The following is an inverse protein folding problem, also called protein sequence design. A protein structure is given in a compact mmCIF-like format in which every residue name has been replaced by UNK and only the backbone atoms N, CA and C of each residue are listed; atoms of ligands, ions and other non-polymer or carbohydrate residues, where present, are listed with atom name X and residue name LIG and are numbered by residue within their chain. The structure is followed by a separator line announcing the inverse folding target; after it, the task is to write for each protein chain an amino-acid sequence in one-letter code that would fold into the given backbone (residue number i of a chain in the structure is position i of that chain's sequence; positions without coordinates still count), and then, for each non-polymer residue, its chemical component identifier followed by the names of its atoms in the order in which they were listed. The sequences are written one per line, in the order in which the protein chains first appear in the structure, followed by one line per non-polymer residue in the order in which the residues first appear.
data_IF_485427946111
#
_entry.id   IF_485427946111
#
_cell.length_a   1.000
_cell.length_b   1.000
_cell.length_c   1.000
_cell.angle_alpha   90.00
_cell.angle_beta   90.00
_cell.angle_gamma   90.00
#
_symmetry.space_group_name_H-M   'P 1'
#
loop_
_entity.id
_entity.type
_entity.pdbx_description
1 polymer ?
#
# COMPACT_ATOMS: atom_id res chain seq x y z
N UNK A 1 -0.79 18.68 -23.89
CA UNK A 1 0.43 19.28 -23.29
C UNK A 1 0.32 19.04 -21.97
N UNK A 2 -0.89 20.17 -21.57
CA UNK A 2 -1.12 20.58 -20.49
C UNK A 2 -1.61 19.21 -19.42
N UNK A 3 -2.63 18.33 -19.80
CA UNK A 3 -3.56 17.61 -19.29
C UNK A 3 -2.15 16.41 -19.41
N UNK A 4 -1.38 16.07 -19.97
CA UNK A 4 -0.14 15.11 -19.31
C UNK A 4 1.05 15.43 -18.46
N UNK A 5 0.98 17.04 -18.59
CA UNK A 5 1.73 17.16 -17.48
C UNK A 5 0.59 17.76 -15.94
N UNK A 6 -0.48 17.59 -15.53
CA UNK A 6 -1.23 17.35 -14.46
C UNK A 6 -1.71 15.75 -14.25
N UNK A 7 -1.43 15.47 -15.07
CA UNK A 7 -1.51 13.59 -14.72
C UNK A 7 -0.29 13.17 -14.28
N UNK A 8 0.84 13.77 -14.66
CA UNK A 8 2.35 13.30 -14.08
C UNK A 8 2.64 13.69 -12.78
N UNK A 9 2.40 15.15 -12.68
CA UNK A 9 2.21 15.36 -11.50
C UNK A 9 1.45 15.14 -10.29
N UNK A 10 0.00 14.47 -10.91
CA UNK A 10 -0.46 13.71 -9.77
C UNK A 10 -0.15 12.03 -9.42
N UNK A 11 -0.12 11.59 -10.34
CA UNK A 11 0.71 10.33 -9.97
C UNK A 11 2.00 10.39 -9.22
N UNK A 12 2.71 11.39 -9.61
CA UNK A 12 4.03 11.79 -8.96
C UNK A 12 3.80 11.95 -7.22
N UNK A 13 2.96 12.86 -7.18
CA UNK A 13 2.02 12.82 -5.67
C UNK A 13 1.74 12.38 -5.22
N UNK A 14 0.99 11.05 -5.67
CA UNK A 14 0.63 9.49 -5.34
C UNK A 14 1.96 8.62 -4.85
N UNK A 15 3.00 8.76 -6.01
CA UNK A 15 4.24 7.80 -5.56
C UNK A 15 4.68 8.75 -4.17
N UNK A 16 5.53 9.72 -4.33
CA UNK A 16 6.41 10.29 -3.05
C UNK A 16 5.04 10.07 -1.66
N UNK A 17 3.88 9.81 -1.98
CA UNK A 17 3.07 9.20 -0.80
C UNK A 17 3.16 8.07 0.12
N UNK A 18 3.34 7.14 -1.48
CA UNK A 18 3.51 5.99 -1.17
C UNK A 18 4.92 5.35 -1.17
N UNK A 19 5.82 6.07 -1.16
CA UNK A 19 7.40 6.03 -0.94
C UNK A 19 7.68 6.33 0.47
N UNK A 20 6.75 7.53 1.04
CA UNK A 20 6.90 8.09 2.41
C UNK A 20 6.40 6.88 3.63
N UNK A 21 5.05 6.51 3.27
CA UNK A 21 3.95 5.08 3.58
C UNK A 21 5.68 4.05 3.62
N UNK A 22 5.78 3.46 2.84
CA UNK A 22 6.08 2.68 2.88
C UNK A 22 7.72 2.61 3.50
N UNK A 23 8.55 3.39 3.45
CA UNK A 23 9.55 3.90 3.78
C UNK A 23 9.36 3.59 5.61
N UNK A 24 8.42 4.17 5.84
CA UNK A 24 7.96 4.42 7.80
C UNK A 24 7.63 3.14 8.12
N UNK A 25 6.98 2.47 7.54
CA UNK A 25 6.66 0.70 7.62
C UNK A 25 7.70 -0.14 7.77
N UNK A 26 9.02 0.29 7.25
CA UNK A 26 9.94 -0.89 6.52
C UNK A 26 10.50 -0.39 8.04
N UNK A 27 11.41 0.68 8.72
CA UNK A 27 11.25 0.28 10.20
C UNK A 27 10.71 0.06 10.99
N UNK A 28 9.44 -0.06 11.06
CA UNK A 28 8.72 -1.02 12.15
C UNK A 28 8.76 -2.52 11.40
N UNK A 29 8.76 -3.04 10.25
CA UNK A 29 8.07 -4.44 9.49
C UNK A 29 9.57 -4.99 8.91
N UNK A 30 10.57 -4.09 8.11
CA UNK A 30 11.81 -4.41 7.63
C UNK A 30 11.20 -4.50 5.90
N UNK A 31 12.02 -4.20 5.06
CA UNK A 31 11.84 -4.18 3.58
C UNK A 31 11.23 -5.93 3.03
N UNK A 32 11.04 -6.36 3.62
CA UNK A 32 10.78 -7.81 2.84
C UNK A 32 9.30 -7.78 3.10
N UNK A 33 8.86 -7.33 4.60
CA UNK A 33 7.51 -7.64 4.55
C UNK A 33 6.95 -6.05 4.54
N UNK A 34 7.32 -5.45 4.48
CA UNK A 34 6.40 -4.06 3.51
C UNK A 34 6.54 -4.51 1.81
N UNK A 35 7.27 -5.02 1.43
CA UNK A 35 7.20 -5.74 -0.07
C UNK A 35 5.74 -6.86 -0.65
N UNK A 36 5.69 -7.75 0.80
CA UNK A 36 4.15 -8.44 0.66
C UNK A 36 3.27 -8.08 0.67
N UNK A 37 3.44 -6.66 2.05
CA UNK A 37 2.33 -6.17 2.10
C UNK A 37 1.66 -5.14 0.71
N UNK A 38 2.75 -4.68 0.17
CA UNK A 38 2.35 -3.61 -1.05
C UNK A 38 1.89 -4.62 -1.84
N UNK A 39 2.47 -5.92 -2.58
CA UNK A 39 2.31 -7.29 -3.21
C UNK A 39 0.24 -7.68 -2.64
N UNK A 40 0.54 -7.79 -1.39
CA UNK A 40 -0.98 -8.14 -1.05
C UNK A 40 -2.05 -6.92 -1.39
N UNK A 41 -1.55 -5.84 -1.35
CA UNK A 41 -2.86 -5.05 -1.62
C UNK A 41 -3.03 -4.80 -3.02
N UNK A 42 -1.61 -4.79 -3.80
CA UNK A 42 -2.02 -4.54 -5.38
C UNK A 42 -2.95 -5.99 -5.56
N UNK A 43 -2.37 -7.16 -5.17
CA UNK A 43 -3.30 -8.39 -5.56
C UNK A 43 -5.09 -8.33 -5.31
N UNK A 44 -5.09 -7.24 -3.87
CA UNK A 44 -6.78 -7.63 -3.31
C UNK A 44 -7.30 -6.11 -4.29
N UNK A 45 -6.73 -5.36 -4.66
CA UNK A 45 -7.02 -4.38 -5.95
C UNK A 45 -7.12 -4.84 -7.40
N UNK A 46 -6.41 -5.91 -7.88
CA UNK A 46 -6.30 -5.97 -9.48
C UNK A 46 -7.90 -5.93 -9.66
N UNK A 47 -8.77 -7.03 -9.23
CA UNK A 47 -9.79 -7.27 -9.30
C UNK A 47 -10.58 -5.74 -9.89
N UNK A 48 -10.23 -4.67 -9.58
CA UNK A 48 -11.46 -3.28 -9.55
C UNK A 48 -10.56 -2.39 -10.30
N UNK A 49 -9.15 -2.31 -10.24
CA UNK A 49 -8.53 -1.57 -10.66
C UNK A 49 -6.99 -2.65 -11.36
N UNK A 50 -6.90 -2.85 -13.21
CA UNK A 50 -6.11 -3.84 -13.00
C UNK A 50 -4.99 -3.29 -13.40
N UNK A 51 -4.51 -1.15 -13.59
CA UNK A 51 -3.89 -0.86 -13.66
C UNK A 51 -2.84 -0.74 -12.38
N UNK A 52 -3.28 -1.32 -11.21
CA UNK A 52 -2.43 -1.64 -9.97
C UNK A 52 -1.51 -2.68 -10.12
N UNK A 53 -1.64 -3.62 -11.38
CA UNK A 53 -0.45 -4.78 -10.80
C UNK A 53 0.82 -4.04 -11.75
N UNK A 54 0.30 -2.79 -12.19
CA UNK A 54 1.67 -2.10 -12.43
C UNK A 54 2.30 -1.23 -11.43
N UNK A 55 2.38 -1.54 -10.66
CA UNK A 55 2.87 -0.99 -9.48
C UNK A 55 3.93 -1.72 -8.71
N UNK A 56 5.13 -1.03 -8.82
CA UNK A 56 6.59 -1.93 -8.94
C UNK A 56 6.75 -1.53 -7.60
N UNK A 57 7.58 -2.41 -6.91
CA UNK A 57 8.31 -2.38 -5.09
C UNK A 57 9.75 -3.58 -5.31
N UNK A 58 11.09 -2.33 -5.54
CA UNK A 58 12.04 -2.85 -5.44
C UNK A 58 12.84 -2.57 -3.97
N UNK A 59 14.29 -2.93 -4.74
CA UNK A 59 15.18 -1.87 -3.63
C UNK A 59 15.46 -0.26 -3.59
N UNK A 60 14.67 -0.32 -4.43
CA UNK A 60 14.59 1.98 -4.66
C UNK A 60 13.56 2.26 -4.21
N UNK A 61 12.97 1.31 -3.63
CA UNK A 61 11.07 1.64 -3.28
C UNK A 61 9.73 1.26 -4.25
N UNK A 62 9.34 1.57 -3.93
CA UNK A 62 7.75 2.17 -4.94
C UNK A 62 7.88 2.96 -6.10
N UNK A 63 7.54 2.20 -6.92
CA UNK A 63 7.70 3.40 -8.36
C UNK A 63 5.48 3.33 -9.49
N UNK A 64 6.03 4.03 -9.82
CA UNK A 64 4.41 4.16 -10.51
C UNK A 64 4.63 4.62 -12.37
N UNK A 65 5.99 4.28 -12.53
CA UNK A 65 6.09 4.87 -14.10
C UNK A 65 5.12 4.04 -15.26
N UNK A 66 5.45 2.85 -14.80
CA UNK A 66 4.42 2.09 -16.06
C UNK A 66 3.15 2.49 -15.52
N UNK A 67 2.33 2.80 -13.96
CA UNK A 67 1.06 3.50 -14.33
C UNK A 67 0.80 4.92 -15.19
N UNK A 68 1.85 5.88 -15.24
CA UNK A 68 2.06 7.12 -15.59
C UNK A 68 1.95 6.50 -17.36
N UNK A 69 2.56 5.50 -17.86
CA UNK A 69 2.70 5.23 -19.05
C UNK A 69 1.53 4.69 -19.61
N UNK A 70 0.17 3.95 -18.64
CA UNK A 70 -0.74 3.28 -18.84
C UNK A 70 -2.79 4.62 -18.85
N UNK A 71 -1.78 5.35 -18.26
CA UNK A 71 -3.07 6.57 -18.18
C UNK A 71 -2.91 7.71 -19.45
N UNK A 72 -1.41 7.69 -19.89
CA UNK A 72 -1.51 8.51 -21.50
C UNK A 72 -1.98 7.69 -22.49
N UNK A 73 -2.29 6.03 -22.31
CA UNK A 73 -3.52 5.70 -23.48
C UNK A 73 -4.64 5.36 -23.07
N UNK A 74 -5.15 5.44 -21.26
CA UNK A 74 -6.52 5.72 -20.91
C UNK A 74 -6.53 6.71 -20.46
N UNK A 75 -6.67 8.01 -20.23
CA UNK A 75 -7.10 9.24 -19.33
C UNK A 75 -8.20 8.91 -18.61
N UNK A 76 -8.87 8.40 -18.81
CA UNK A 76 -10.31 8.08 -18.09
C UNK A 76 -9.94 7.08 -16.26
N UNK A 77 -8.74 6.69 -16.55
CA UNK A 77 -8.50 5.87 -15.20
C UNK A 77 -8.71 6.36 -13.76
N UNK A 78 -9.64 6.20 -12.78
CA UNK A 78 -9.78 6.64 -11.78
C UNK A 78 -8.80 6.94 -10.80
N UNK A 79 -7.50 7.29 -11.24
CA UNK A 79 -6.28 7.73 -10.32
C UNK A 79 -6.58 7.67 -8.72
N UNK A 80 -7.15 8.99 -8.30
CA UNK A 80 -7.41 9.16 -6.89
C UNK A 80 -8.02 7.96 -6.25
N UNK A 81 -8.95 7.37 -6.80
CA UNK A 81 -10.03 6.51 -6.16
C UNK A 81 -8.74 5.24 -6.26
N UNK A 82 -8.27 4.80 -7.21
CA UNK A 82 -7.12 3.97 -7.13
C UNK A 82 -6.68 3.99 -6.02
N UNK A 83 -5.65 5.03 -5.91
CA UNK A 83 -4.40 5.23 -4.72
C UNK A 83 -5.37 5.23 -3.65
N UNK A 84 -6.32 6.13 -3.34
CA UNK A 84 -7.11 6.00 -2.05
C UNK A 84 -7.49 4.93 -1.28
N UNK A 85 -7.67 4.02 -2.38
CA UNK A 85 -7.97 2.13 -1.67
C UNK A 85 -7.05 1.80 -1.91
N UNK A 86 -5.91 2.12 -2.25
CA UNK A 86 -4.69 1.02 -2.10
C UNK A 86 -4.10 1.30 -0.53
N UNK A 87 -3.91 2.98 -0.28
CA UNK A 87 -3.39 3.55 1.07
C UNK A 87 -4.61 2.88 1.96
N UNK A 88 -6.05 2.86 1.68
CA UNK A 88 -6.82 2.62 2.89
C UNK A 88 -6.48 1.23 3.23
N UNK A 89 -6.72 0.54 2.08
CA UNK A 89 -5.88 -1.42 2.29
C UNK A 89 -4.92 -1.42 2.96
N UNK A 90 -4.17 -0.71 2.83
CA UNK A 90 -2.80 -1.02 3.49
C UNK A 90 -2.46 -0.41 4.74
N UNK A 91 -2.94 0.37 5.19
CA UNK A 91 -3.50 1.37 6.56
C UNK A 91 -4.50 -0.02 7.45
N UNK A 92 -5.26 -0.21 6.66
CA UNK A 92 -6.31 -1.48 7.37
C UNK A 92 -5.51 -2.95 7.93
N UNK A 93 -5.11 -3.14 6.87
CA UNK A 93 -3.94 -4.47 7.06
C UNK A 93 -3.17 -4.00 8.37
N UNK A 94 -2.26 -3.00 7.90
CA UNK A 94 -1.36 -2.55 9.11
C UNK A 94 -2.03 -2.42 10.71
N UNK A 95 -3.31 -2.16 10.95
CA UNK A 95 -4.37 -1.29 11.86
C UNK A 95 -4.25 -3.07 12.69
N UNK A 96 -4.44 -4.36 11.29
CA UNK A 96 -5.10 -5.10 12.19
C UNK A 96 -3.86 -6.23 12.31
N UNK A 97 -2.65 -5.79 11.79
CA UNK A 97 -1.18 -6.26 12.69
C UNK A 97 -0.97 -6.19 14.08
N UNK A 98 -0.91 -4.85 14.29
CA UNK A 98 -0.62 -3.93 15.25
C UNK A 98 -2.14 -4.52 16.14
N UNK A 99 -3.43 -4.52 16.06
CA UNK A 99 -3.84 -4.95 16.53
C UNK A 99 -4.60 -6.18 17.09
N UNK A 100 -4.02 -7.40 16.22
CA UNK A 100 -3.45 -8.82 16.80
C UNK A 100 -2.48 -8.83 17.90
N UNK A 101 -1.93 -7.86 18.24
CA UNK A 101 -0.77 -8.72 19.26
C UNK A 101 -1.62 -8.18 20.27
N UNK A 102 -2.64 -7.15 20.55
CA UNK A 102 -3.20 -7.05 21.81
C UNK A 102 -3.97 -8.43 22.24
N UNK A 103 -4.92 -8.79 21.34
CA UNK A 103 -5.20 -9.86 21.78
C UNK A 103 -4.86 -10.89 22.59
N UNK A 104 -3.53 -11.12 21.64
CA UNK A 104 -2.55 -12.26 21.44
C UNK A 104 -2.26 -12.42 23.25
N UNK A 105 -1.60 -11.13 23.84
CA UNK A 105 -0.94 -10.55 24.74
C UNK A 105 -2.31 -10.94 26.11
N UNK A 106 -3.14 -10.64 26.01
CA UNK A 106 -4.51 -10.59 27.01
C UNK A 106 -4.86 -12.02 27.41
N UNK A 107 -4.72 -12.86 25.89
CA UNK A 107 -4.86 -14.27 26.18
C UNK A 107 -4.00 -15.21 26.77
N UNK A 108 -2.69 -14.74 26.60
CA UNK A 108 -1.69 -15.43 27.22
C UNK A 108 -1.52 -14.72 29.16
N UNK A 109 -1.95 -13.62 29.40
CA UNK A 109 -2.19 -13.40 30.82
C UNK A 109 -2.97 -13.63 31.25
N UNK A 110 -4.54 -13.89 30.79
CA UNK A 110 -5.42 -14.80 31.36
C UNK A 110 -5.43 -15.97 31.67
N UNK A 111 -4.72 -16.73 30.93
CA UNK A 111 -4.59 -18.10 30.90
C UNK A 111 -3.22 -18.68 32.33
N UNK A 112 -2.34 -17.57 32.50
CA UNK A 112 -1.62 -17.28 33.58
C UNK A 112 -1.97 -17.25 34.82
N UNK A 113 -3.55 -16.54 35.03
CA UNK A 113 -4.59 -16.09 36.36
C UNK A 113 -5.45 -16.82 36.93
N UNK A 114 -5.47 -18.25 36.06
CA UNK A 114 -6.44 -19.41 36.24
C UNK A 114 -5.77 -20.50 36.53
N UNK A 115 -4.43 -20.37 36.46
CA UNK A 115 -3.85 -21.92 37.33
C UNK A 115 -3.07 -21.42 38.05
N UNK A 116 -3.07 -20.65 39.11
CA UNK A 116 -2.49 -20.11 40.49
C UNK A 116 -3.64 -20.45 41.40
#
# INVERSE_FOLDING_TARGET
IILNDLVDKKIEHYEALLQEMCAASEKYLGAFSVKLLVERVGWDLSAEYREIELLHYDEGGISCAEIVASMKENPNLPVDDMFMKFITRYIEILAKLIGSEKKSRNNHRRHRNHCN
#
